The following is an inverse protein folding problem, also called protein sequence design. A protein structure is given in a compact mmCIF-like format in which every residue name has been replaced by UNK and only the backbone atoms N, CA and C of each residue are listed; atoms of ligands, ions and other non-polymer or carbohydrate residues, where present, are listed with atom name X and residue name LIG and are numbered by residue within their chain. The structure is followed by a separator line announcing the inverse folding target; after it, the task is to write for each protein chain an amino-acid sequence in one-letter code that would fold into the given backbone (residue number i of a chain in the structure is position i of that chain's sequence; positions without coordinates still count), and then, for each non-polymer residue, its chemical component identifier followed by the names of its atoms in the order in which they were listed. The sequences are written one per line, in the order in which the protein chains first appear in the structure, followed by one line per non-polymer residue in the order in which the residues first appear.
data_IF_561953772665
#
_entry.id   IF_561953772665
#
_cell.length_a   1.000
_cell.length_b   1.000
_cell.length_c   1.000
_cell.angle_alpha   90.00
_cell.angle_beta   90.00
_cell.angle_gamma   90.00
#
_symmetry.space_group_name_H-M   'P 1'
#
loop_
_entity.id
_entity.type
_entity.pdbx_description
1 polymer ?
#
# COMPACT_ATOMS: atom_id res chain seq x y z
N UNK A 1 54.44 -4.48 -70.52
CA UNK A 1 55.38 -3.60 -69.84
C UNK A 1 55.02 -3.30 -68.57
N UNK A 2 56.18 -3.96 -67.71
CA UNK A 2 56.39 -3.46 -66.35
C UNK A 2 57.80 -2.66 -66.33
N UNK A 3 57.14 -1.24 -65.75
CA UNK A 3 58.01 0.03 -65.95
C UNK A 3 59.39 -0.73 -64.90
N UNK A 4 60.53 -0.29 -65.38
CA UNK A 4 62.27 -1.21 -64.68
C UNK A 4 62.84 -0.33 -63.70
N UNK A 5 61.88 1.29 -63.51
CA UNK A 5 62.57 1.79 -62.25
C UNK A 5 61.45 1.71 -60.98
N UNK A 6 60.94 0.37 -60.80
CA UNK A 6 60.22 0.29 -59.32
C UNK A 6 61.04 -0.71 -58.23
N UNK A 7 61.64 -0.01 -57.40
CA UNK A 7 62.62 -0.77 -56.73
C UNK A 7 61.48 -1.07 -55.48
N UNK A 8 61.13 -2.16 -55.11
CA UNK A 8 60.88 -2.88 -54.05
C UNK A 8 61.01 -2.33 -52.90
N UNK A 9 60.04 -1.87 -51.77
CA UNK A 9 61.08 -2.05 -50.34
C UNK A 9 60.50 -3.30 -49.66
N UNK A 10 60.74 -3.16 -48.54
CA UNK A 10 60.52 -4.41 -47.43
C UNK A 10 58.90 -4.47 -47.27
N UNK A 11 58.36 -3.34 -47.31
CA UNK A 11 56.90 -3.58 -47.04
C UNK A 11 56.00 -3.43 -48.32
N UNK A 12 56.41 -3.40 -49.30
CA UNK A 12 55.49 -3.41 -50.56
C UNK A 12 55.66 -5.29 -51.10
N UNK A 13 56.61 -6.26 -50.49
CA UNK A 13 56.94 -7.38 -50.12
C UNK A 13 55.56 -8.05 -49.21
N UNK A 14 55.19 -7.59 -47.86
CA UNK A 14 54.31 -8.12 -47.52
C UNK A 14 53.18 -7.92 -47.49
N UNK A 15 52.05 -7.47 -48.39
CA UNK A 15 50.94 -7.14 -48.79
C UNK A 15 50.44 -7.90 -49.81
N UNK A 16 51.31 -8.90 -49.95
CA UNK A 16 50.99 -10.27 -50.71
C UNK A 16 50.46 -11.41 -49.92
N UNK A 17 49.39 -11.87 -50.09
CA UNK A 17 48.43 -12.66 -49.20
C UNK A 17 48.45 -13.17 -47.98
N UNK A 18 48.19 -12.60 -46.95
CA UNK A 18 47.64 -13.26 -45.54
C UNK A 18 46.14 -12.80 -45.70
N UNK A 19 45.87 -14.34 -45.63
CA UNK A 19 44.45 -14.61 -45.57
C UNK A 19 44.19 -13.84 -43.93
N UNK A 20 44.05 -12.86 -44.00
CA UNK A 20 43.17 -12.33 -42.23
C UNK A 20 42.46 -13.05 -41.77
N UNK A 21 42.12 -14.01 -41.18
CA UNK A 21 40.89 -14.48 -40.75
C UNK A 21 40.42 -13.82 -39.64
N UNK A 22 39.60 -12.88 -40.55
CA UNK A 22 38.72 -11.78 -39.62
C UNK A 22 37.41 -12.83 -38.67
N UNK A 23 37.45 -12.57 -37.29
CA UNK A 23 36.53 -12.96 -37.05
C UNK A 23 36.09 -12.42 -35.93
N UNK A 24 34.18 -11.84 -35.93
CA UNK A 24 33.27 -10.84 -35.62
C UNK A 24 33.42 -11.30 -34.25
N UNK A 25 33.06 -10.94 -33.00
CA UNK A 25 32.24 -11.44 -31.86
C UNK A 25 31.72 -10.51 -31.40
N UNK A 26 30.19 -10.36 -31.63
CA UNK A 26 28.78 -10.10 -31.31
C UNK A 26 28.68 -10.72 -29.95
N UNK A 27 28.52 -9.19 -29.12
CA UNK A 27 28.18 -9.84 -27.85
C UNK A 27 26.93 -9.02 -27.32
N UNK A 28 25.83 -10.27 -27.45
CA UNK A 28 24.29 -9.57 -26.88
C UNK A 28 24.83 -9.26 -25.00
N UNK A 29 24.31 -7.82 -24.27
CA UNK A 29 24.31 -7.58 -23.30
C UNK A 29 23.36 -8.92 -22.62
N UNK A 30 23.27 -9.17 -21.31
CA UNK A 30 23.03 -10.21 -20.47
C UNK A 30 21.47 -9.39 -20.53
N UNK A 31 20.38 -9.74 -20.69
CA UNK A 31 18.81 -9.40 -20.69
C UNK A 31 19.02 -9.90 -19.00
N UNK A 32 18.16 -9.15 -18.38
CA UNK A 32 17.98 -9.79 -17.05
C UNK A 32 16.65 -10.39 -16.48
N UNK A 33 16.63 -11.66 -16.34
CA UNK A 33 15.81 -12.85 -16.15
C UNK A 33 14.76 -12.01 -16.03
N UNK A 34 13.70 -11.97 -17.00
CA UNK A 34 12.16 -11.35 -16.04
C UNK A 34 11.82 -12.07 -15.27
N UNK A 35 11.98 -11.92 -13.93
CA UNK A 35 11.01 -12.58 -13.03
C UNK A 35 9.42 -12.62 -13.02
N UNK A 36 9.34 -13.72 -13.68
CA UNK A 36 7.52 -13.96 -14.47
C UNK A 36 7.25 -13.60 -13.05
N UNK A 37 6.61 -12.44 -12.74
CA UNK A 37 4.89 -12.41 -12.09
C UNK A 37 4.12 -13.40 -11.93
N UNK A 38 4.49 -14.31 -11.08
CA UNK A 38 4.08 -15.57 -10.65
C UNK A 38 2.41 -14.89 -10.29
N UNK A 39 1.61 -14.66 -11.49
CA UNK A 39 0.06 -14.38 -11.32
C UNK A 39 -0.47 -15.87 -10.45
N UNK A 40 -0.51 -15.56 -8.99
CA UNK A 40 -1.15 -16.68 -8.38
C UNK A 40 -2.54 -16.51 -9.20
N UNK A 41 -3.19 -17.26 -10.41
CA UNK A 41 -4.54 -17.37 -10.65
C UNK A 41 -5.22 -17.94 -9.69
N UNK A 42 -5.77 -17.00 -8.11
CA UNK A 42 -6.37 -17.90 -7.20
C UNK A 42 -7.62 -18.32 -7.77
N UNK A 43 -7.90 -18.70 -8.79
CA UNK A 43 -9.21 -19.61 -9.21
C UNK A 43 -9.21 -20.54 -8.80
N UNK A 44 -9.45 -20.75 -7.04
CA UNK A 44 -9.96 -21.51 -6.62
C UNK A 44 -11.23 -21.91 -7.37
N UNK A 45 -11.77 -23.27 -7.24
CA UNK A 45 -12.82 -23.15 -8.42
C UNK A 45 -14.23 -22.73 -6.96
N UNK A 46 -14.90 -21.99 -6.82
CA UNK A 46 -15.85 -21.81 -5.31
C UNK A 46 -16.66 -22.91 -5.57
N UNK A 47 -16.65 -23.64 -5.07
CA UNK A 47 -17.52 -24.75 -4.41
C UNK A 47 -18.53 -24.26 -3.49
N UNK A 48 -19.89 -23.93 -4.17
CA UNK A 48 -20.82 -23.58 -4.04
C UNK A 48 -21.62 -24.34 -3.25
N UNK A 49 -20.68 -24.67 -2.32
CA UNK A 49 -21.62 -25.68 -1.26
C UNK A 49 -21.83 -25.09 0.36
N UNK A 50 -22.90 -24.74 0.40
CA UNK A 50 -23.73 -23.83 1.52
C UNK A 50 -22.55 -22.57 2.22
N UNK A 51 -22.60 -21.47 1.46
CA UNK A 51 -22.07 -20.68 1.98
C UNK A 51 -22.66 -20.05 3.65
N UNK A 52 -22.22 -20.74 4.31
CA UNK A 52 -22.22 -19.81 5.95
C UNK A 52 -21.63 -18.77 6.01
N UNK A 53 -21.85 -18.11 6.33
CA UNK A 53 -21.84 -16.13 6.23
C UNK A 53 -20.48 -16.01 7.24
N UNK A 54 -19.80 -16.54 7.16
CA UNK A 54 -18.00 -16.35 7.39
C UNK A 54 -17.51 -15.09 6.95
N UNK A 55 -17.82 -14.11 8.94
CA UNK A 55 -17.84 -13.08 9.32
C UNK A 55 -16.26 -12.69 8.86
N UNK A 56 -14.92 -13.42 8.77
CA UNK A 56 -13.92 -13.89 8.71
C UNK A 56 -13.71 -13.24 7.33
N UNK A 57 -14.07 -14.16 6.28
CA UNK A 57 -14.26 -13.72 4.94
C UNK A 57 -14.91 -12.27 4.48
N UNK A 58 -15.88 -12.06 4.87
CA UNK A 58 -16.62 -10.97 4.97
C UNK A 58 -15.77 -9.65 4.73
N UNK A 59 -15.52 -9.67 6.10
CA UNK A 59 -14.33 -8.72 6.88
C UNK A 59 -12.60 -8.80 5.54
N UNK A 60 -12.39 -9.32 5.06
CA UNK A 60 -11.46 -9.49 4.43
C UNK A 60 -11.49 -9.03 3.00
N UNK A 61 -13.37 -9.28 2.41
CA UNK A 61 -13.61 -8.82 0.91
C UNK A 61 -13.99 -7.32 1.12
N UNK A 62 -14.50 -7.03 2.28
CA UNK A 62 -14.61 -5.84 2.10
C UNK A 62 -13.52 -4.30 2.50
N UNK A 63 -12.62 -5.39 3.05
CA UNK A 63 -10.79 -4.53 3.16
C UNK A 63 -10.30 -4.37 1.59
N UNK A 64 -10.72 -5.71 0.87
CA UNK A 64 -9.83 -5.63 -0.79
C UNK A 64 -11.03 -4.74 -1.59
N UNK A 65 -12.28 -4.40 -1.18
CA UNK A 65 -12.87 -3.19 -1.84
C UNK A 65 -12.47 -2.13 -1.75
N UNK A 66 -12.31 -1.82 -0.46
CA UNK A 66 -12.18 -0.72 0.09
C UNK A 66 -10.81 -0.19 -1.02
N UNK A 67 -9.91 -0.87 -0.91
CA UNK A 67 -8.46 -1.15 -1.47
C UNK A 67 -8.14 -0.60 -2.83
N UNK A 68 -9.77 -0.85 -3.18
CA UNK A 68 -9.40 -0.64 -5.04
C UNK A 68 -9.99 0.40 -5.42
N UNK A 69 -10.86 1.80 -4.63
CA UNK A 69 -10.48 3.37 -4.63
C UNK A 69 -9.51 3.66 -4.08
N UNK A 70 -7.97 3.50 -3.69
CA UNK A 70 -7.15 4.42 -3.10
C UNK A 70 -6.73 4.50 -4.19
N UNK A 71 -5.66 5.80 -4.13
CA UNK A 71 -4.79 6.46 -5.13
C UNK A 71 -3.47 5.44 -5.36
N UNK A 72 -2.78 5.52 -6.17
CA UNK A 72 -1.86 4.64 -6.71
C UNK A 72 -0.76 4.25 -5.43
N UNK A 73 -0.14 5.34 -4.92
CA UNK A 73 0.31 5.06 -3.67
C UNK A 73 0.12 4.32 -2.48
N UNK A 74 -0.89 5.05 -1.83
CA UNK A 74 -1.83 4.26 -0.76
C UNK A 74 -2.65 3.49 -1.51
N UNK A 75 -1.98 2.90 -2.18
CA UNK A 75 -3.45 1.26 -2.78
C UNK A 75 -1.97 0.27 -2.38
N UNK A 76 -0.23 0.85 -2.68
CA UNK A 76 0.51 -0.22 -2.52
C UNK A 76 0.55 -0.25 -1.04
N UNK A 77 1.03 0.95 -0.10
CA UNK A 77 0.49 0.96 1.10
C UNK A 77 -0.54 0.09 1.94
N UNK A 78 -1.73 -0.29 1.47
CA UNK A 78 -2.85 -0.85 1.94
C UNK A 78 -2.76 -2.31 1.61
N UNK A 79 -1.69 -2.32 0.94
CA UNK A 79 -1.28 -3.69 0.30
C UNK A 79 -0.09 -4.52 0.84
N UNK A 80 0.73 -4.18 1.26
CA UNK A 80 1.74 -4.05 2.01
C UNK A 80 0.82 -3.95 3.61
N UNK A 81 -0.03 -3.43 4.25
CA UNK A 81 -0.19 -3.46 5.74
C UNK A 81 -1.46 -4.90 5.65
N UNK A 82 -1.59 -5.13 4.64
CA UNK A 82 -3.15 -5.95 4.45
C UNK A 82 -1.96 -7.53 4.43
N UNK A 83 -1.05 -7.64 3.52
CA UNK A 83 0.17 -8.82 3.87
C UNK A 83 0.81 -8.87 4.87
N UNK A 84 1.16 -7.95 5.49
CA UNK A 84 1.66 -7.64 7.03
C UNK A 84 0.27 -8.57 7.93
N UNK A 85 -0.55 -8.09 7.67
CA UNK A 85 -2.18 -8.41 8.49
C UNK A 85 -2.07 -9.82 8.65
N UNK A 86 -1.47 -10.36 7.13
CA UNK A 86 -1.97 -11.67 6.66
C UNK A 86 -0.62 -12.18 7.09
N UNK A 87 0.07 -12.34 7.89
CA UNK A 87 1.51 -12.59 8.21
C UNK A 87 2.71 -12.52 7.54
N UNK A 88 2.63 -11.60 6.43
CA UNK A 88 3.39 -11.26 5.55
C UNK A 88 5.16 -11.04 6.67
N UNK A 89 6.44 -10.93 6.47
CA UNK A 89 7.36 -10.44 7.03
C UNK A 89 7.59 -8.98 6.58
N UNK A 90 7.22 -8.01 7.32
CA UNK A 90 7.25 -6.34 7.08
C UNK A 90 8.82 -6.04 6.54
N UNK A 91 8.89 -4.60 5.22
CA UNK A 91 9.94 -4.63 4.69
C UNK A 91 11.38 -4.08 5.47
N UNK A 92 11.95 -4.44 5.23
CA UNK A 92 13.27 -4.33 6.20
C UNK A 92 13.21 -2.28 6.20
N UNK A 93 13.82 -2.21 7.23
CA UNK A 93 13.69 -0.48 7.21
C UNK A 93 15.28 -0.34 6.23
N UNK A 94 15.19 0.89 5.86
CA UNK A 94 16.68 1.49 5.33
C UNK A 94 17.96 1.88 6.53
N UNK A 95 18.78 1.52 6.17
CA UNK A 95 19.58 2.31 6.90
C UNK A 95 20.12 3.23 6.80
N UNK A 96 20.70 3.83 8.20
CA UNK A 96 20.43 4.75 9.07
C UNK A 96 21.68 4.52 10.16
N UNK A 97 22.47 6.23 10.30
CA UNK A 97 23.05 6.23 11.10
C UNK A 97 22.52 6.49 12.52
N UNK A 98 23.16 6.07 13.85
CA UNK A 98 22.45 5.71 15.18
C UNK A 98 22.29 7.37 15.25
N UNK A 99 23.01 8.18 15.41
CA UNK A 99 23.05 9.33 16.01
C UNK A 99 21.93 9.63 15.04
N UNK A 100 21.75 9.30 14.03
CA UNK A 100 20.72 10.69 13.10
C UNK A 100 19.38 9.60 13.89
N UNK A 101 19.08 8.58 13.68
CA UNK A 101 18.34 7.47 13.98
C UNK A 101 17.56 8.10 15.58
N UNK A 102 18.53 8.64 16.37
CA UNK A 102 17.96 8.77 17.88
C UNK A 102 17.30 10.31 18.13
N UNK A 103 18.20 11.33 17.16
CA UNK A 103 17.60 12.24 16.91
C UNK A 103 15.88 12.15 16.39
N UNK A 104 15.92 11.70 14.91
CA UNK A 104 14.53 11.72 14.06
C UNK A 104 13.33 11.15 15.82
N UNK A 105 14.16 9.80 16.31
CA UNK A 105 13.27 9.29 17.32
C UNK A 105 12.73 10.34 18.33
N UNK A 106 13.82 11.16 18.60
CA UNK A 106 13.41 12.13 20.04
C UNK A 106 12.38 13.19 19.63
N UNK A 107 12.42 14.00 18.48
CA UNK A 107 11.78 14.26 17.58
C UNK A 107 10.12 14.51 17.49
N UNK A 108 10.47 13.30 17.14
CA UNK A 108 8.67 12.63 16.47
C UNK A 108 8.21 12.32 17.79
N UNK A 109 8.86 11.88 18.86
CA UNK A 109 8.52 11.82 20.06
C UNK A 109 7.52 12.95 20.90
N UNK A 110 8.78 14.12 20.71
CA UNK A 110 8.02 15.64 21.18
C UNK A 110 6.62 15.77 20.01
N UNK A 111 6.99 15.62 18.90
CA UNK A 111 5.65 16.08 17.92
C UNK A 111 4.43 15.22 18.33
N UNK A 112 4.68 14.25 18.77
CA UNK A 112 3.58 13.21 19.39
C UNK A 112 3.11 13.74 20.69
N UNK A 113 3.71 13.94 21.60
CA UNK A 113 3.26 14.96 22.74
C UNK A 113 2.50 15.76 22.27
N UNK A 114 2.97 17.06 21.84
CA UNK A 114 2.26 18.36 21.28
C UNK A 114 1.70 18.02 20.68
N UNK A 115 1.20 16.98 19.64
CA UNK A 115 -0.01 16.49 19.28
C UNK A 115 -0.82 16.28 20.01
N UNK A 116 -0.87 15.36 20.87
CA UNK A 116 -1.65 15.18 21.93
C UNK A 116 -1.85 15.74 23.27
N UNK A 117 -1.46 16.94 23.60
CA UNK A 117 -1.43 18.57 24.66
C UNK A 117 -2.33 18.97 23.19
N UNK A 118 -1.92 19.47 22.17
CA UNK A 118 -2.97 20.28 21.31
C UNK A 118 -4.71 19.46 21.00
N UNK A 119 -4.85 18.48 20.89
CA UNK A 119 -5.72 17.80 21.23
C UNK A 119 -6.35 17.62 22.54
N UNK A 120 -5.94 17.87 23.47
CA UNK A 120 -6.50 17.89 24.78
C UNK A 120 -6.66 19.06 25.29
N UNK A 121 -6.40 20.73 24.72
CA UNK A 121 -6.67 21.73 24.70
C UNK A 121 -8.23 21.51 24.67
N UNK A 122 -8.80 22.35 25.90
CA UNK A 122 -10.03 22.65 25.87
C UNK A 122 -10.51 21.20 26.32
N UNK A 123 -10.09 20.48 27.01
CA UNK A 123 -11.10 19.22 27.35
C UNK A 123 -10.33 19.21 28.89
N UNK A 124 -11.08 17.96 29.75
CA UNK A 124 -10.40 17.65 30.86
C UNK A 124 -9.93 16.24 30.72
N UNK A 125 -9.53 15.60 32.05
CA UNK A 125 -8.83 14.60 31.47
C UNK A 125 -10.05 13.23 31.09
N UNK A 126 -10.78 13.40 31.25
CA UNK A 126 -12.23 12.36 30.79
C UNK A 126 -12.29 13.04 29.57
N UNK A 127 -11.61 13.96 28.64
CA UNK A 127 -12.27 13.89 27.47
C UNK A 127 -12.96 15.08 27.16
N UNK A 128 -13.89 15.28 28.31
CA UNK A 128 -14.91 16.56 28.18
C UNK A 128 -14.65 17.77 28.40
N UNK A 129 -15.28 18.36 27.09
CA UNK A 129 -14.98 19.91 27.13
C UNK A 129 -15.22 21.15 28.26
N UNK A 130 -13.91 21.73 28.27
CA UNK A 130 -13.70 22.49 29.49
C UNK A 130 -14.70 23.87 29.23
N UNK A 131 -15.16 24.42 28.25
CA UNK A 131 -15.85 25.43 27.81
C UNK A 131 -17.27 25.55 29.11
N UNK A 132 -17.39 26.27 29.46
CA UNK A 132 -18.83 26.71 29.80
C UNK A 132 -19.66 27.31 28.82
N UNK A 133 -20.00 26.19 27.86
CA UNK A 133 -21.03 26.83 27.15
C UNK A 133 -22.52 26.06 27.63
N UNK A 134 -23.30 26.20 27.03
CA UNK A 134 -24.69 25.60 26.69
C UNK A 134 -24.25 24.38 25.75
N UNK A 135 -24.83 23.21 26.45
CA UNK A 135 -24.45 21.78 25.86
C UNK A 135 -25.08 21.57 24.69
N UNK A 136 -24.28 20.93 23.72
CA UNK A 136 -25.70 20.36 22.78
C UNK A 136 -26.29 19.63 23.10
N UNK A 137 -26.48 19.02 24.14
CA UNK A 137 -28.02 18.59 24.60
C UNK A 137 -29.06 19.44 24.48
N UNK A 138 -29.12 19.83 23.25
CA UNK A 138 -30.91 20.19 22.99
C UNK A 138 -31.31 18.99 23.61
N UNK A 139 -31.86 19.20 24.73
CA UNK A 139 -32.64 18.17 25.09
C UNK A 139 -34.06 17.76 24.17
N UNK A 140 -33.68 16.60 23.61
CA UNK A 140 -34.69 16.64 22.02
C UNK A 140 -35.91 16.70 23.18
N UNK A 141 -36.93 17.99 23.08
CA UNK A 141 -38.40 17.88 23.49
C UNK A 141 -38.71 16.88 22.49
N UNK A 142 -39.07 15.96 23.21
CA UNK A 142 -39.99 14.50 22.28
C UNK A 142 -40.63 15.20 21.21
N UNK A 143 -40.41 14.90 19.84
CA UNK A 143 -40.74 15.91 19.43
C UNK A 143 -42.45 15.12 19.27
N UNK A 144 -43.76 15.99 20.14
CA UNK A 144 -44.86 15.62 19.53
C UNK A 144 -45.18 15.58 18.19
N UNK A 145 -46.05 14.26 17.79
CA UNK A 145 -46.36 13.25 16.53
C UNK A 145 -44.89 12.51 15.99
N UNK A 146 -44.40 11.50 17.37
CA UNK A 146 -44.09 10.14 16.46
C UNK A 146 -45.40 9.30 15.92
N UNK A 147 -44.83 8.17 15.63
CA UNK A 147 -45.69 7.27 15.30
C UNK A 147 -46.59 6.46 16.27
N UNK A 148 -46.26 6.57 17.36
CA UNK A 148 -46.63 6.24 18.71
C UNK A 148 -47.76 7.11 19.07
N UNK A 149 -47.82 8.24 18.92
CA UNK A 149 -48.79 9.58 18.93
C UNK A 149 -49.42 9.37 18.47
N UNK A 150 -49.87 8.84 17.17
CA UNK A 150 -50.96 8.59 15.69
C UNK A 150 -51.69 7.58 16.46
N UNK A 151 -50.41 6.27 16.77
CA UNK A 151 -51.62 4.64 16.95
C UNK A 151 -52.08 4.55 18.04
N UNK A 152 -51.53 5.46 19.16
CA UNK A 152 -51.51 5.35 20.37
C UNK A 152 -50.43 4.41 21.04
N UNK A 153 -50.63 4.23 22.36
CA UNK A 153 -49.97 3.23 23.12
C UNK A 153 -50.58 1.78 23.37
N UNK A 154 -50.18 0.31 22.81
CA UNK A 154 -51.10 -0.62 23.27
C UNK A 154 -50.88 -0.64 24.71
N UNK A 155 -52.06 -0.65 25.56
CA UNK A 155 -51.90 -1.36 26.58
C UNK A 155 -51.99 -3.32 27.06
N UNK A 156 -50.83 -3.50 27.93
CA UNK A 156 -50.68 -5.00 27.68
C UNK A 156 -51.73 -5.79 28.25
N UNK A 157 -52.91 -5.04 29.33
CA UNK A 157 -53.48 -5.72 30.09
C UNK A 157 -55.09 -5.86 29.38
N UNK A 158 -55.22 -5.45 28.12
CA UNK A 158 -56.40 -6.11 27.20
C UNK A 158 -55.91 -6.71 26.30
N UNK A 159 -54.58 -6.96 25.56
CA UNK A 159 -53.38 -8.08 24.78
C UNK A 159 -53.78 -8.99 24.94
N UNK A 160 -54.37 -9.82 26.30
CA UNK A 160 -54.27 -10.82 26.67
C UNK A 160 -56.11 -11.11 27.10
N UNK A 161 -56.37 -11.51 25.67
CA UNK A 161 -58.13 -11.76 26.01
C UNK A 161 -57.90 -13.51 24.83
#
# INVERSE_FOLDING_TARGET
MISEDFIPTRGSLKKGTQSIDFKSVSFESYKPKKQEKIEISNEKPQNKKSEDFNIRRAKHEIVKFGMSGFDPEKKEEAKIQLAIKLGAKPKKNKYKNYKLLKEERAKLKQEEKTKAQFQQLGKNAIGKSTAKGKGFDRKRKKAKGGLLDVYGKVNLKNATK
#
